data_IF_518875828812
#
_entry.id   IF_518875828812
#
_cell.length_a   1.000
_cell.length_b   1.000
_cell.length_c   1.000
_cell.angle_alpha   90.00
_cell.angle_beta   90.00
_cell.angle_gamma   90.00
#
_symmetry.space_group_name_H-M   'P 1'
#
loop_
_entity.id
_entity.type
_entity.pdbx_description
1 polymer ?
#
# COMPACT_ATOMS: atom_id res chain seq x y z
N UNK A 1 11.34 4.30 9.95
CA UNK A 1 11.87 4.99 8.74
C UNK A 1 11.73 4.56 7.13
N UNK A 2 11.91 5.23 5.81
CA UNK A 2 11.30 4.40 4.76
C UNK A 2 12.50 3.49 4.38
N UNK A 3 12.96 2.57 5.26
CA UNK A 3 14.35 1.96 4.58
C UNK A 3 14.43 0.98 5.69
N UNK A 4 14.81 -0.51 5.88
CA UNK A 4 15.25 -1.61 6.62
C UNK A 4 16.26 -0.62 7.64
N UNK A 5 16.02 -1.38 8.87
CA UNK A 5 17.08 -1.33 9.90
C UNK A 5 18.26 -1.61 9.79
N UNK A 6 19.74 -1.13 9.96
CA UNK A 6 21.03 -1.56 9.58
C UNK A 6 20.88 -3.21 9.55
N UNK A 7 20.77 -3.73 10.97
CA UNK A 7 21.11 -5.17 10.57
C UNK A 7 20.25 -5.86 10.29
N UNK A 8 19.05 -5.58 9.19
CA UNK A 8 18.15 -6.04 8.67
C UNK A 8 18.92 -5.95 6.90
N UNK A 9 19.01 -4.88 7.00
CA UNK A 9 19.94 -4.67 5.70
C UNK A 9 21.01 -5.35 5.12
N UNK A 10 22.15 -5.63 6.30
CA UNK A 10 23.00 -6.24 6.61
C UNK A 10 22.64 -8.16 6.32
N UNK A 11 21.47 -8.51 6.83
CA UNK A 11 21.05 -9.46 7.05
C UNK A 11 20.64 -10.12 5.51
N UNK A 12 20.05 -8.82 4.83
CA UNK A 12 19.51 -8.61 3.32
C UNK A 12 20.41 -9.17 2.64
N UNK A 13 21.71 -8.68 2.34
CA UNK A 13 22.81 -8.65 1.93
C UNK A 13 23.88 -9.72 2.18
N UNK A 14 23.64 -10.57 2.95
CA UNK A 14 24.33 -11.59 3.34
C UNK A 14 23.61 -12.91 2.58
N UNK A 15 22.94 -13.01 3.10
CA UNK A 15 22.00 -13.83 2.17
C UNK A 15 21.43 -13.57 0.28
N UNK A 16 21.21 -12.43 0.05
CA UNK A 16 21.20 -12.09 -1.50
C UNK A 16 22.24 -12.25 -2.33
N UNK A 17 23.72 -11.92 -1.61
CA UNK A 17 24.92 -12.06 -2.20
C UNK A 17 25.53 -13.36 -2.39
N UNK A 18 24.77 -14.21 -1.14
CA UNK A 18 25.33 -15.45 -1.13
C UNK A 18 24.47 -16.52 -2.42
N UNK A 19 22.90 -15.91 -2.45
CA UNK A 19 22.51 -16.49 -3.79
C UNK A 19 22.88 -15.94 -4.94
N UNK A 20 23.67 -15.09 -5.23
CA UNK A 20 24.02 -14.52 -6.42
C UNK A 20 25.07 -15.14 -6.62
N UNK A 21 26.35 -15.09 -5.65
CA UNK A 21 27.32 -16.02 -6.02
C UNK A 21 27.00 -17.73 -6.53
N UNK A 22 26.20 -18.60 -5.55
CA UNK A 22 25.72 -20.00 -6.13
C UNK A 22 25.37 -19.36 -7.10
N UNK A 23 24.36 -18.74 -7.69
CA UNK A 23 24.24 -18.71 -9.05
C UNK A 23 24.61 -18.54 -10.23
N UNK A 24 25.92 -17.48 -10.07
CA UNK A 24 27.00 -17.09 -11.08
C UNK A 24 27.72 -18.49 -11.19
N UNK A 25 28.54 -18.93 -10.05
CA UNK A 25 28.84 -20.27 -10.12
C UNK A 25 28.92 -21.29 -10.54
N UNK A 26 27.18 -22.09 -10.32
CA UNK A 26 25.94 -22.61 -10.90
C UNK A 26 25.80 -23.00 -12.63
N UNK A 27 25.76 -21.93 -13.38
CA UNK A 27 25.55 -21.42 -14.46
C UNK A 27 26.72 -20.49 -15.13
N UNK A 28 27.99 -20.66 -14.68
CA UNK A 28 28.99 -19.95 -15.28
C UNK A 28 29.01 -18.54 -16.22
N UNK A 29 28.14 -17.90 -15.42
CA UNK A 29 27.66 -16.35 -16.30
C UNK A 29 28.59 -15.60 -16.24
N UNK A 30 29.39 -15.33 -15.24
CA UNK A 30 30.72 -14.26 -15.35
C UNK A 30 31.96 -15.07 -14.77
N UNK A 31 32.79 -15.70 -15.59
CA UNK A 31 33.84 -16.43 -15.18
C UNK A 31 34.88 -15.06 -13.65
N UNK A 32 34.90 -13.80 -14.13
CA UNK A 32 35.77 -12.93 -13.01
C UNK A 32 35.00 -13.03 -11.19
N UNK A 33 33.46 -12.98 -11.53
CA UNK A 33 32.80 -12.97 -10.19
C UNK A 33 33.02 -14.31 -9.52
N UNK A 34 34.00 -14.62 -8.55
CA UNK A 34 34.21 -15.75 -8.09
C UNK A 34 33.86 -15.65 -6.50
N UNK A 35 33.57 -14.51 -5.96
CA UNK A 35 33.25 -14.16 -4.69
C UNK A 35 32.55 -12.81 -4.80
N UNK A 36 31.55 -12.56 -3.82
CA UNK A 36 30.75 -11.60 -3.69
C UNK A 36 31.52 -10.13 -3.27
N UNK A 37 32.97 -10.05 -3.10
CA UNK A 37 33.92 -8.78 -3.23
C UNK A 37 34.03 -8.59 -4.78
N UNK A 38 34.10 -9.35 -5.78
CA UNK A 38 34.74 -9.34 -7.06
C UNK A 38 34.16 -8.69 -7.93
N UNK A 39 32.64 -8.02 -7.12
CA UNK A 39 31.11 -6.98 -8.00
C UNK A 39 31.89 -5.47 -7.88
N UNK A 40 32.99 -5.44 -6.95
CA UNK A 40 33.96 -3.63 -6.83
C UNK A 40 34.76 -3.52 -7.93
N UNK A 41 34.93 -5.14 -8.66
CA UNK A 41 36.51 -5.08 -9.60
C UNK A 41 35.86 -4.92 -11.52
N UNK A 42 34.53 -4.60 -11.52
CA UNK A 42 33.78 -5.20 -12.69
C UNK A 42 33.87 -3.72 -13.31
N UNK A 43 34.25 -3.49 -14.40
CA UNK A 43 33.36 -2.18 -15.10
C UNK A 43 32.11 -2.24 -15.69
N UNK A 44 31.79 -0.93 -15.49
CA UNK A 44 29.70 -0.79 -15.39
C UNK A 44 29.45 -1.48 -16.43
N UNK A 45 30.05 -1.91 -18.07
CA UNK A 45 29.64 -2.93 -19.38
C UNK A 45 29.55 -4.15 -18.80
N UNK A 46 30.44 -4.64 -17.91
CA UNK A 46 30.23 -5.80 -17.38
C UNK A 46 29.58 -6.42 -16.47
N UNK A 47 28.86 -4.91 -15.58
CA UNK A 47 27.97 -5.26 -14.33
C UNK A 47 26.40 -4.98 -15.12
N UNK A 48 26.63 -4.57 -16.32
CA UNK A 48 25.21 -4.17 -16.33
C UNK A 48 25.01 -5.54 -17.61
N UNK A 49 25.66 -6.60 -18.31
CA UNK A 49 25.99 -7.80 -19.04
C UNK A 49 25.35 -8.97 -17.58
N UNK A 50 26.59 -8.99 -16.90
CA UNK A 50 25.46 -10.12 -15.85
C UNK A 50 25.48 -10.09 -14.59
N UNK A 51 25.05 -8.98 -14.04
CA UNK A 51 23.66 -8.55 -12.69
C UNK A 51 22.27 -9.15 -13.68
N UNK A 52 21.94 -8.69 -15.12
CA UNK A 52 20.31 -9.26 -15.27
C UNK A 52 20.60 -10.98 -15.49
N UNK A 53 21.76 -11.27 -16.46
CA UNK A 53 21.64 -12.85 -16.29
C UNK A 53 21.73 -13.37 -15.00
N UNK A 54 22.83 -12.92 -14.21
CA UNK A 54 22.30 -13.55 -12.71
C UNK A 54 21.02 -13.78 -11.80
N UNK A 55 20.58 -12.48 -12.04
CA UNK A 55 18.74 -12.14 -11.63
C UNK A 55 17.57 -12.88 -12.03
N UNK A 56 18.23 -13.40 -13.36
CA UNK A 56 17.17 -14.41 -14.32
C UNK A 56 17.27 -15.83 -13.90
N UNK A 57 18.09 -15.81 -13.57
CA UNK A 57 18.01 -16.93 -13.01
C UNK A 57 18.22 -17.44 -11.70
N UNK A 58 18.84 -16.68 -10.36
CA UNK A 58 19.21 -16.37 -9.13
C UNK A 58 17.50 -17.01 -8.87
N UNK A 59 16.31 -16.23 -9.29
CA UNK A 59 14.60 -16.57 -8.39
C UNK A 59 14.25 -17.46 -9.19
N UNK A 60 14.96 -18.43 -10.34
CA UNK A 60 13.91 -19.48 -10.27
C UNK A 60 13.66 -20.83 -9.38
N UNK A 61 13.01 -21.14 -9.01
CA UNK A 61 12.33 -21.88 -8.00
C UNK A 61 13.60 -23.33 -7.98
N UNK A 62 13.84 -24.21 -9.21
CA UNK A 62 14.57 -24.71 -9.02
C UNK A 62 15.95 -24.78 -8.84
N UNK A 63 16.50 -22.94 -8.58
CA UNK A 63 18.05 -22.41 -8.43
C UNK A 63 17.46 -22.34 -7.03
N UNK A 64 16.80 -21.65 -6.49
CA UNK A 64 16.29 -21.52 -4.85
C UNK A 64 16.69 -22.56 -4.23
N UNK A 65 15.66 -23.92 -4.92
CA UNK A 65 15.81 -25.47 -4.50
C UNK A 65 17.41 -25.92 -4.07
N UNK A 66 17.93 -25.85 -5.29
CA UNK A 66 19.56 -26.64 -5.36
C UNK A 66 19.81 -25.66 -4.30
N UNK A 67 20.17 -24.37 -4.26
CA UNK A 67 20.82 -23.04 -3.20
C UNK A 67 20.80 -23.75 -1.93
N UNK A 68 19.10 -23.96 -1.21
CA UNK A 68 18.95 -24.02 0.04
C UNK A 68 19.19 -26.07 0.29
N UNK A 69 19.46 -26.79 -0.60
CA UNK A 69 19.70 -28.48 -0.06
C UNK A 69 21.12 -28.08 -0.37
N UNK A 70 21.81 -27.58 -1.26
CA UNK A 70 23.84 -27.80 -1.29
C UNK A 70 23.83 -27.12 0.14
N UNK A 71 23.31 -25.75 0.72
CA UNK A 71 23.48 -25.06 1.08
C UNK A 71 25.08 -24.73 1.48
N UNK A 72 25.62 -24.12 0.73
CA UNK A 72 27.36 -24.10 0.58
C UNK A 72 27.63 -23.54 1.69
N UNK A 73 26.66 -22.35 2.04
CA UNK A 73 27.13 -21.44 2.95
C UNK A 73 27.51 -21.39 4.34
N UNK A 74 26.68 -22.61 4.82
CA UNK A 74 26.38 -23.50 6.20
C UNK A 74 24.79 -22.59 6.71
N UNK A 75 23.99 -22.41 6.21
CA UNK A 75 23.12 -21.43 6.88
C UNK A 75 22.27 -22.43 7.43
N UNK A 76 22.31 -21.11 8.39
CA UNK A 76 20.62 -21.49 9.50
C UNK A 76 19.09 -22.04 8.58
N UNK A 77 18.18 -22.79 9.55
CA UNK A 77 17.28 -23.21 8.88
C UNK A 77 16.34 -21.61 8.77
N UNK A 78 16.47 -20.72 9.55
CA UNK A 78 15.91 -19.32 9.06
C UNK A 78 16.63 -19.06 8.10
N UNK A 79 17.82 -18.50 7.90
CA UNK A 79 18.00 -17.78 6.87
C UNK A 79 17.73 -19.01 5.57
N UNK A 80 17.55 -20.06 5.25
CA UNK A 80 16.94 -21.00 4.57
C UNK A 80 15.68 -20.74 3.81
N UNK A 81 14.77 -20.42 5.29
CA UNK A 81 13.00 -20.07 5.08
C UNK A 81 13.11 -18.42 4.23
N UNK A 82 13.71 -18.05 4.74
CA UNK A 82 13.67 -16.60 4.18
C UNK A 82 14.44 -16.39 2.54
N UNK A 83 15.43 -17.10 2.15
CA UNK A 83 15.77 -17.39 1.09
C UNK A 83 14.79 -18.15 0.04
N UNK A 84 13.68 -19.35 0.70
CA UNK A 84 12.81 -19.99 0.06
C UNK A 84 11.63 -19.25 -0.04
N UNK A 85 11.26 -17.88 0.53
CA UNK A 85 10.19 -16.97 0.62
C UNK A 85 10.89 -16.20 -0.94
N UNK A 86 11.82 -15.94 -1.45
CA UNK A 86 12.06 -15.87 -2.52
C UNK A 86 11.14 -15.98 -3.73
N UNK A 87 11.06 -17.42 -3.43
CA UNK A 87 10.28 -17.97 -4.97
C UNK A 87 8.98 -17.27 -5.37
N UNK A 88 8.10 -16.32 -4.18
CA UNK A 88 6.99 -15.87 -3.89
C UNK A 88 7.37 -14.49 -4.61
N UNK A 89 8.75 -14.43 -5.48
CA UNK A 89 8.85 -13.16 -6.01
C UNK A 89 7.40 -12.03 -7.05
N UNK A 90 8.18 -10.83 -7.11
CA UNK A 90 6.85 -10.41 -7.96
C UNK A 90 7.46 -9.45 -9.44
N UNK A 91 7.23 -9.52 -10.51
CA UNK A 91 8.58 -8.63 -11.02
C UNK A 91 7.44 -7.31 -11.65
N UNK A 92 7.97 -6.37 -11.48
CA UNK A 92 7.37 -5.19 -11.29
C UNK A 92 7.13 -4.69 -12.19
N UNK A 93 6.56 -3.96 -13.64
CA UNK A 93 6.80 -2.58 -14.31
C UNK A 93 5.16 -1.83 -13.74
N UNK A 94 5.93 -0.57 -13.03
CA UNK A 94 4.45 0.64 -13.01
C UNK A 94 5.41 1.75 -12.68
N UNK A 95 4.67 2.24 -11.12
CA UNK A 95 4.93 3.70 -10.89
C UNK A 95 5.13 4.08 -10.22
N UNK A 96 6.40 4.42 -9.15
CA UNK A 96 6.53 5.07 -8.11
C UNK A 96 5.77 6.46 -7.89
N UNK A 97 4.97 6.08 -7.24
CA UNK A 97 3.52 7.12 -6.90
C UNK A 97 4.04 8.38 -5.49
N UNK A 98 4.78 7.87 -4.80
CA UNK A 98 4.94 8.55 -3.22
C UNK A 98 5.90 8.00 -2.05
N UNK A 99 6.39 8.67 -1.47
CA UNK A 99 6.97 8.89 -0.43
C UNK A 99 6.39 8.97 0.60
N UNK A 100 5.99 8.02 1.43
CA UNK A 100 5.36 7.87 2.57
C UNK A 100 6.79 7.73 4.00
N UNK A 101 6.13 8.07 5.30
CA UNK A 101 7.51 8.00 6.42
C UNK A 101 7.82 6.38 6.33
N UNK A 102 7.45 5.52 5.80
CA UNK A 102 7.67 4.15 6.27
C UNK A 102 7.75 3.28 5.53
N UNK A 103 8.06 3.87 4.06
CA UNK A 103 8.07 3.29 2.87
C UNK A 103 7.75 4.10 1.79
N UNK A 104 8.21 3.65 0.72
CA UNK A 104 7.46 4.62 -0.76
C UNK A 104 6.39 3.58 -1.02
N UNK A 105 5.69 3.95 -2.30
CA UNK A 105 4.45 3.10 -2.49
C UNK A 105 4.37 3.32 -4.01
N UNK A 106 4.50 2.03 -4.28
CA UNK A 106 4.67 1.70 -6.04
C UNK A 106 2.84 1.21 -6.31
N UNK A 107 2.58 1.93 -7.51
CA UNK A 107 1.27 1.37 -7.95
C UNK A 107 1.89 0.66 -9.23
N UNK A 108 1.13 -0.87 -9.00
CA UNK A 108 1.20 -1.72 -10.21
C UNK A 108 0.32 -2.78 -10.87
N UNK A 109 0.20 -3.10 -12.10
CA UNK A 109 -0.70 -3.95 -12.00
C UNK A 109 0.33 -5.85 -12.77
N UNK A 110 -0.25 -6.45 -10.85
CA UNK A 110 1.12 -7.61 -11.34
C UNK A 110 0.46 -8.82 -13.03
N UNK A 111 1.76 -8.83 -13.11
CA UNK A 111 1.68 -9.61 -15.01
C UNK A 111 0.35 -10.71 -14.83
N UNK A 112 0.88 -11.62 -13.69
CA UNK A 112 -0.48 -12.97 -13.55
C UNK A 112 -1.91 -12.20 -13.74
N UNK A 113 -2.38 -11.13 -13.02
CA UNK A 113 -3.49 -9.75 -12.81
C UNK A 113 -4.22 -9.51 -14.54
N UNK A 114 -3.37 -9.60 -15.50
CA UNK A 114 -3.39 -8.56 -16.80
C UNK A 114 -4.52 -9.78 -17.43
N UNK A 115 -5.84 -9.23 -18.10
CA UNK A 115 -7.05 -10.14 -18.68
C UNK A 115 -7.66 -11.26 -17.22
N UNK A 116 -7.58 -11.22 -16.81
CA UNK A 116 -8.77 -12.13 -15.71
C UNK A 116 -9.16 -10.94 -14.35
N UNK A 117 -9.71 -9.87 -15.05
CA UNK A 117 -10.36 -9.22 -13.99
C UNK A 117 -9.63 -8.65 -12.74
N UNK A 118 -9.02 -8.84 -11.76
CA UNK A 118 -7.65 -8.65 -11.28
C UNK A 118 -6.79 -7.09 -11.21
N UNK A 119 -7.23 -6.19 -10.37
CA UNK A 119 -6.67 -4.99 -10.62
C UNK A 119 -5.43 -4.21 -10.23
N UNK A 120 -5.25 -3.46 -10.95
CA UNK A 120 -3.62 -2.70 -10.21
C UNK A 120 -3.73 -2.52 -8.66
N UNK A 121 -2.61 -2.58 -7.61
CA UNK A 121 -2.34 -2.63 -6.77
C UNK A 121 -1.38 -1.66 -6.22
N UNK A 122 -1.11 -1.11 -5.23
CA UNK A 122 -0.03 -0.81 -4.40
C UNK A 122 0.75 -0.73 -3.34
N UNK A 123 1.82 -1.23 -3.53
CA UNK A 123 2.31 -1.62 -2.66
C UNK A 123 3.56 -0.58 -2.27
N UNK A 124 3.54 -0.71 -1.00
CA UNK A 124 4.66 -0.34 0.23
C UNK A 124 5.80 -1.10 0.30
N UNK A 125 6.84 -0.67 -0.51
CA UNK A 125 8.02 -0.94 -0.62
C UNK A 125 8.96 -0.13 0.21
N UNK A 126 10.10 -0.59 1.26
CA UNK A 126 11.13 -0.03 1.84
C UNK A 126 12.38 -0.07 0.60
N UNK A 127 13.15 0.65 1.22
CA UNK A 127 14.53 0.74 0.91
C UNK A 127 15.80 -0.11 1.42
N UNK A 128 16.70 -0.33 0.98
CA UNK A 128 17.23 -1.52 1.80
C UNK A 128 18.65 -0.91 2.96
N UNK A 129 19.36 -0.45 2.56
CA UNK A 129 20.44 0.73 2.92
C UNK A 129 20.42 2.06 3.03
N UNK A 130 19.03 2.61 2.13
CA UNK A 130 19.17 4.12 1.67
C UNK A 130 17.77 3.91 1.09
N UNK A 131 16.90 4.95 1.58
CA UNK A 131 15.69 5.33 1.47
C UNK A 131 15.62 5.14 -0.45
N UNK A 132 14.59 5.06 -0.88
CA UNK A 132 13.69 5.17 -2.68
C UNK A 132 14.01 6.51 -2.76
N UNK A 133 13.50 7.57 -1.70
CA UNK A 133 13.76 8.88 -1.91
C UNK A 133 15.01 9.51 -2.10
N UNK A 134 15.79 9.05 -1.61
CA UNK A 134 17.40 9.29 -2.08
C UNK A 134 17.74 9.45 -3.01
N UNK A 135 17.01 8.76 -4.35
CA UNK A 135 17.67 8.34 -5.73
C UNK A 135 16.62 8.78 -6.00
N UNK A 136 15.54 8.98 -6.12
CA UNK A 136 14.07 9.47 -6.97
C UNK A 136 13.49 10.51 -5.94
N UNK A 137 13.97 11.57 -5.81
CA UNK A 137 13.12 12.91 -5.33
C UNK A 137 12.07 13.18 -5.25
N UNK A 138 11.12 13.54 -4.47
CA UNK A 138 9.59 13.78 -4.49
C UNK A 138 8.95 14.67 -5.75
N UNK A 139 10.26 15.96 -6.33
CA UNK A 139 9.67 16.49 -6.90
C UNK A 139 9.52 15.64 -8.52
N UNK A 140 10.33 14.84 -8.87
CA UNK A 140 9.94 14.14 -10.01
C UNK A 140 9.04 12.98 -10.26
N UNK A 141 8.44 12.76 -9.06
CA UNK A 141 7.31 11.52 -8.67
C UNK A 141 6.01 12.19 -10.22
N UNK A 142 4.76 10.87 -10.73
CA UNK A 142 6.04 10.08 -10.26
C UNK A 142 6.34 9.45 -11.72
N UNK A 143 7.52 8.13 -11.08
CA UNK A 143 8.56 7.82 -12.08
C UNK A 143 8.49 6.32 -12.69
N UNK A 144 8.23 6.13 -13.78
CA UNK A 144 7.73 4.91 -14.39
C UNK A 144 8.96 3.76 -13.91
N UNK A 145 8.82 2.93 -13.26
CA UNK A 145 9.76 1.95 -12.54
C UNK A 145 9.88 0.61 -13.20
N UNK A 146 10.77 -0.39 -13.54
CA UNK A 146 10.83 -1.90 -13.06
C UNK A 146 11.72 -2.41 -12.34
N UNK A 147 11.67 -3.57 -11.52
CA UNK A 147 12.29 -3.89 -10.40
C UNK A 147 11.32 -5.21 -9.95
N UNK A 148 12.13 -6.12 -9.09
CA UNK A 148 11.43 -7.34 -8.56
C UNK A 148 11.50 -7.28 -6.89
N UNK A 149 9.83 -7.25 -7.01
CA UNK A 149 9.45 -7.19 -4.67
C UNK A 149 10.06 -8.47 -4.46
N UNK A 150 10.48 -8.61 -3.60
CA UNK A 150 10.76 -9.66 -2.60
C UNK A 150 9.96 -9.61 -1.37
N UNK A 151 9.63 -10.80 -0.65
CA UNK A 151 9.34 -10.76 0.59
C UNK A 151 10.98 -10.99 1.78
N UNK A 152 10.52 -10.20 2.76
CA UNK A 152 11.80 -10.33 3.44
C UNK A 152 11.27 -9.94 4.74
N UNK A 153 11.36 -10.62 5.54
CA UNK A 153 10.75 -10.53 6.81
C UNK A 153 9.59 -10.50 6.79
N UNK A 154 9.15 -9.03 7.81
CA UNK A 154 7.57 -8.08 7.34
C UNK A 154 7.74 -7.53 7.03
N UNK A 155 8.28 -7.14 5.74
CA UNK A 155 8.51 -5.97 5.06
C UNK A 155 8.12 -6.46 3.41
N UNK A 156 8.17 -5.58 2.83
CA UNK A 156 7.96 -5.77 0.94
C UNK A 156 9.35 -4.84 0.58
N UNK A 157 10.29 -5.61 0.02
CA UNK A 157 11.23 -4.99 -0.17
C UNK A 157 11.48 -4.66 -1.84
N UNK A 158 12.83 -4.00 -2.32
CA UNK A 158 12.74 -3.96 -4.02
C UNK A 158 14.19 -5.27 -3.55
N UNK A 159 14.75 -5.89 -4.61
CA UNK A 159 15.78 -7.18 -4.93
C UNK A 159 17.07 -6.22 -4.34
N UNK A 160 17.48 -4.80 -4.73
CA UNK A 160 18.69 -3.80 -4.84
C UNK A 160 19.34 -3.68 -6.47
N UNK A 161 17.70 -3.68 -6.85
CA UNK A 161 17.98 -3.51 -8.19
C UNK A 161 17.02 -2.82 -9.18
N UNK A 162 17.03 -1.58 -9.18
CA UNK A 162 16.04 -1.16 -9.97
C UNK A 162 16.18 -0.05 -11.15
N UNK A 163 15.09 -0.02 -11.95
CA UNK A 163 15.51 0.71 -13.28
C UNK A 163 14.24 1.62 -13.48
N UNK A 164 14.60 3.02 -13.76
CA UNK A 164 13.43 4.02 -14.31
C UNK A 164 13.45 3.77 -15.98
N UNK A 165 12.33 4.57 -16.45
CA UNK A 165 13.02 4.91 -17.52
C UNK A 165 12.10 6.45 -17.72
N UNK A 166 13.22 7.16 -18.65
CA UNK A 166 13.47 8.47 -19.13
C UNK A 166 11.95 9.10 -19.69
N UNK A 167 10.86 9.13 -18.60
CA UNK A 167 9.29 9.95 -18.78
C UNK A 167 9.42 10.77 -18.28
N UNK A 168 8.81 11.89 -18.73
CA UNK A 168 7.98 12.83 -18.01
C UNK A 168 6.66 13.23 -17.79
N UNK A 169 6.05 12.60 -17.37
CA UNK A 169 4.09 12.59 -17.15
C UNK A 169 3.62 14.28 -16.93
N UNK A 170 3.04 14.49 -18.20
CA UNK A 170 2.23 15.96 -18.06
C UNK A 170 1.23 15.98 -16.87
N UNK A 171 1.00 17.31 -17.05
CA UNK A 171 -0.30 17.36 -15.65
C UNK A 171 -1.47 16.24 -15.70
N UNK A 172 -1.93 15.93 -16.71
CA UNK A 172 -3.04 15.45 -17.46
C UNK A 172 -2.98 13.81 -16.57
N UNK A 173 -1.47 13.60 -16.85
CA UNK A 173 -1.72 12.13 -16.80
C UNK A 173 -0.87 11.85 -15.45
N UNK A 174 -0.48 12.89 -14.65
CA UNK A 174 -0.03 12.72 -13.24
C UNK A 174 -1.65 12.83 -13.04
N UNK A 175 -2.57 13.68 -13.22
CA UNK A 175 -3.65 13.70 -12.46
C UNK A 175 -4.16 12.46 -12.60
N UNK A 176 -4.62 11.46 -13.47
CA UNK A 176 -5.01 10.37 -13.99
C UNK A 176 -4.51 8.94 -12.71
N UNK A 177 -3.22 8.90 -12.49
CA UNK A 177 -2.23 8.45 -11.98
C UNK A 177 -3.03 8.53 -10.37
N UNK A 178 -2.92 9.74 -9.69
CA UNK A 178 -3.54 10.34 -8.55
C UNK A 178 -4.96 9.38 -8.24
N UNK A 179 -5.93 9.89 -8.96
CA UNK A 179 -7.14 9.39 -9.25
C UNK A 179 -7.66 7.83 -8.99
N UNK A 180 -6.25 6.96 -9.77
CA UNK A 180 -6.48 5.84 -9.75
C UNK A 180 -5.34 5.25 -8.11
N UNK A 181 -4.56 6.01 -7.95
CA UNK A 181 -3.99 6.11 -6.59
C UNK A 181 -4.91 5.97 -5.47
N UNK A 182 -5.61 6.90 -5.42
CA UNK A 182 -6.73 7.28 -4.36
C UNK A 182 -7.47 6.20 -4.37
N UNK A 183 -8.07 5.83 -5.46
CA UNK A 183 -9.50 4.57 -5.87
C UNK A 183 -8.73 3.28 -5.26
N UNK A 184 -7.72 3.26 -5.37
CA UNK A 184 -7.39 1.59 -5.15
C UNK A 184 -7.13 1.85 -3.33
N UNK A 185 -6.24 2.95 -2.69
CA UNK A 185 -5.62 2.82 -1.57
C UNK A 185 -6.79 2.75 -1.01
N UNK A 186 -8.40 3.55 -1.15
CA UNK A 186 -9.29 3.30 -0.36
C UNK A 186 -10.18 2.53 -0.42
N UNK A 187 -10.26 1.52 -1.41
CA UNK A 187 -11.24 0.09 -1.27
C UNK A 187 -9.68 -1.22 -1.33
N UNK A 188 -8.18 -1.10 -1.70
CA UNK A 188 -7.67 -2.07 -1.09
C UNK A 188 -6.71 -1.77 -0.64
N UNK A 189 -6.29 -0.06 -0.39
CA UNK A 189 -5.18 -0.28 1.06
C UNK A 189 -4.25 -0.20 0.66
N UNK A 190 -3.11 -0.20 0.85
CA UNK A 190 -1.38 0.13 0.31
C UNK A 190 -0.89 -1.41 1.27
N UNK A 191 -0.45 -2.27 0.33
CA UNK A 191 -0.16 -3.15 0.98
C UNK A 191 1.63 -3.30 1.50
N UNK A 192 2.01 -3.04 2.86
CA UNK A 192 3.39 -2.63 3.08
C UNK A 192 3.80 -3.60 3.79
N UNK A 193 3.43 -4.63 4.60
CA UNK A 193 3.68 -5.55 5.68
C UNK A 193 3.27 -6.54 4.98
N UNK A 194 4.63 -8.04 4.72
CA UNK A 194 3.90 -8.92 4.55
C UNK A 194 4.01 -10.25 5.39
N UNK A 195 3.13 -11.07 5.01
CA UNK A 195 3.15 -12.35 6.49
C UNK A 195 3.49 -13.50 5.60
N UNK A 196 3.73 -13.98 6.33
CA UNK A 196 4.32 -16.02 5.57
C UNK A 196 3.42 -16.46 4.82
N UNK A 197 3.44 -16.55 3.82
CA UNK A 197 2.38 -17.31 2.76
C UNK A 197 1.71 -16.39 1.98
N UNK A 198 1.63 -15.16 1.80
CA UNK A 198 1.42 -13.95 1.36
C UNK A 198 2.07 -14.30 -0.34
N UNK A 199 0.65 -13.93 -0.86
CA UNK A 199 0.92 -13.55 -2.82
C UNK A 199 0.76 -12.40 -2.91
N UNK A 200 2.21 -11.91 -3.65
CA UNK A 200 2.84 -10.71 -3.74
C UNK A 200 1.73 -10.73 -4.89
N UNK A 201 1.59 -11.24 -5.63
CA UNK A 201 0.33 -10.60 -6.86
C UNK A 201 -1.13 -10.69 -6.46
N UNK A 202 -1.32 -11.33 -5.75
CA UNK A 202 -2.73 -10.64 -5.01
C UNK A 202 -2.61 -10.84 -3.74
N UNK A 203 -2.16 -9.73 -2.79
CA UNK A 203 -1.77 -9.70 -1.66
C UNK A 203 -3.53 -9.23 -1.01
N UNK A 204 -3.32 -9.57 0.18
CA UNK A 204 -4.45 -9.61 0.99
C UNK A 204 -4.93 -7.63 0.90
N UNK A 205 -5.91 -7.48 1.04
CA UNK A 205 -6.71 -5.88 1.28
C UNK A 205 -5.93 -5.59 2.51
N UNK A 206 -5.69 -4.27 2.95
CA UNK A 206 -5.30 -3.37 4.35
C UNK A 206 -6.13 -1.97 3.90
N UNK A 207 -6.99 -1.82 3.20
CA UNK A 207 -7.40 -0.91 2.96
C UNK A 207 -8.37 -1.04 4.66
N UNK A 208 -8.51 0.68 5.53
CA UNK A 208 -8.97 0.79 6.69
C UNK A 208 -10.83 0.48 6.38
N UNK A 209 -11.86 -0.43 6.78
CA UNK A 209 -13.68 -0.20 7.14
C UNK A 209 -13.85 0.73 6.70
N UNK A 210 -13.67 2.31 7.57
CA UNK A 210 -13.33 3.60 7.60
C UNK A 210 -13.64 4.56 5.75
N UNK A 211 -12.40 3.67 5.20
CA UNK A 211 -11.82 4.43 3.97
C UNK A 211 -13.02 3.52 3.09
N UNK A 212 -13.18 2.45 3.17
CA UNK A 212 -13.78 1.88 2.20
C UNK A 212 -15.09 2.24 1.66
N UNK A 213 -16.28 2.45 3.81
CA UNK A 213 -16.95 3.15 3.61
C UNK A 213 -17.35 4.23 3.05
N UNK A 214 -16.48 5.47 3.29
CA UNK A 214 -16.20 6.65 2.72
C UNK A 214 -16.15 6.58 1.14
N UNK A 215 -15.09 5.80 0.47
CA UNK A 215 -14.93 5.97 -0.88
C UNK A 215 -16.89 5.33 -1.75
N UNK A 216 -17.09 4.37 -1.02
CA UNK A 216 -18.73 3.71 -1.98
C UNK A 216 -19.78 5.02 -1.49
N UNK A 217 -19.91 6.05 -0.28
CA UNK A 217 -20.25 6.98 -0.05
C UNK A 217 -20.05 8.02 -0.97
N UNK A 218 -19.30 8.32 -1.53
CA UNK A 218 -18.48 9.63 -2.20
C UNK A 218 -19.13 9.27 -3.56
N UNK A 219 -18.67 8.12 -3.78
CA UNK A 219 -19.38 7.31 -5.14
C UNK A 219 -20.67 7.26 -5.94
N UNK A 220 -21.45 7.18 -4.86
CA UNK A 220 -23.12 7.36 -4.75
C UNK A 220 -23.23 8.65 -4.77
N UNK A 221 -23.28 9.56 -3.77
CA UNK A 221 -23.57 10.59 -4.17
C UNK A 221 -23.18 11.85 -5.15
N UNK A 222 -21.82 11.62 -6.00
CA UNK A 222 -21.11 11.77 -6.95
C UNK A 222 -22.44 11.35 -8.05
N UNK A 223 -23.08 10.12 -7.79
CA UNK A 223 -24.51 10.20 -8.59
C UNK A 223 -26.06 10.43 -8.49
N UNK A 224 -25.66 11.07 -7.35
CA UNK A 224 -27.05 11.91 -6.73
C UNK A 224 -28.01 10.23 -5.87
N UNK A 225 -27.04 9.49 -5.75
CA UNK A 225 -27.63 7.94 -4.91
C UNK A 225 -27.40 7.51 -3.85
N UNK A 226 -28.61 7.03 -3.04
CA UNK A 226 -28.43 6.70 -1.74
C UNK A 226 -26.95 5.45 -1.78
N UNK A 227 -26.02 5.76 -0.96
CA UNK A 227 -24.93 4.68 -0.26
C UNK A 227 -25.36 3.05 -0.17
N UNK A 228 -26.02 2.59 -0.89
CA UNK A 228 -26.30 1.35 -0.89
C UNK A 228 -25.20 0.26 -0.67
N UNK A 229 -24.07 0.11 -1.54
CA UNK A 229 -23.38 -0.44 -1.64
C UNK A 229 -21.78 -0.19 -0.09
N UNK A 230 -22.09 0.92 0.36
CA UNK A 230 -21.27 1.64 1.82
C UNK A 230 -22.15 0.81 2.48
N UNK A 231 -23.45 0.75 2.76
CA UNK A 231 -24.43 0.32 3.92
C UNK A 231 -23.74 -1.15 3.95
N UNK A 232 -24.22 -1.79 3.02
CA UNK A 232 -24.20 -3.33 2.48
C UNK A 232 -22.82 -3.56 3.04
N UNK A 233 -21.86 -3.04 2.92
CA UNK A 233 -20.60 -3.62 3.23
C UNK A 233 -19.89 -3.18 4.62
N UNK A 234 -20.61 -2.08 5.41
CA UNK A 234 -20.41 -1.61 6.95
C UNK A 234 -21.19 -2.73 7.45
N UNK A 235 -22.63 -2.95 7.09
CA UNK A 235 -23.25 -4.13 8.12
C UNK A 235 -22.47 -5.16 7.93
N UNK A 236 -22.01 -5.73 6.88
CA UNK A 236 -21.25 -7.14 6.72
C UNK A 236 -19.82 -7.17 7.55
N UNK A 237 -19.24 -6.01 7.73
CA UNK A 237 -17.88 -5.75 8.44
C UNK A 237 -19.01 -5.08 10.03
N UNK A 238 -20.14 -5.58 10.56
CA UNK A 238 -20.36 -4.66 11.58
C UNK A 238 -20.01 -3.29 12.17
N UNK A 239 -19.74 -2.66 11.17
CA UNK A 239 -19.56 -1.31 11.13
C UNK A 239 -20.83 -0.12 10.92
N UNK A 240 -21.72 -0.05 11.04
CA UNK A 240 -23.11 0.58 10.26
C UNK A 240 -23.08 1.52 10.93
N UNK A 241 -22.03 2.08 12.57
CA UNK A 241 -22.30 3.22 12.83
C UNK A 241 -21.05 4.22 12.32
N UNK A 242 -20.07 3.35 11.61
CA UNK A 242 -19.14 4.43 11.11
C UNK A 242 -19.77 4.71 9.31
N UNK A 243 -20.71 3.98 8.98
CA UNK A 243 -21.58 4.26 7.66
C UNK A 243 -22.37 5.31 7.68
N UNK A 244 -23.15 5.70 9.19
CA UNK A 244 -24.32 6.41 9.48
C UNK A 244 -23.63 8.22 9.61
N UNK A 245 -22.61 7.79 10.36
CA UNK A 245 -22.27 8.55 10.96
C UNK A 245 -21.23 9.44 9.73
N UNK A 246 -20.18 8.86 8.87
CA UNK A 246 -19.95 9.28 7.40
C UNK A 246 -20.54 10.07 6.85
N UNK A 247 -21.73 9.12 6.47
CA UNK A 247 -22.81 9.69 5.51
C UNK A 247 -23.30 11.27 5.93
N UNK A 248 -24.02 10.90 7.09
CA UNK A 248 -24.90 12.42 7.89
C UNK A 248 -23.46 13.88 7.66
N UNK A 249 -22.65 13.16 8.23
CA UNK A 249 -21.46 14.66 7.59
C UNK A 249 -21.10 14.92 6.94
N UNK A 250 -21.38 14.12 5.71
CA UNK A 250 -21.24 15.01 4.22
C UNK A 250 -22.20 15.81 4.04
N UNK A 251 -23.94 15.66 4.31
CA UNK A 251 -24.96 16.31 4.14
C UNK A 251 -25.27 17.43 5.24
N UNK A 252 -24.63 17.27 6.22
CA UNK A 252 -24.59 18.39 7.07
C UNK A 252 -23.62 19.25 7.06
N UNK A 253 -22.91 19.50 6.37
CA UNK A 253 -21.56 20.34 6.37
C UNK A 253 -22.35 21.74 5.88
N UNK A 254 -23.27 21.97 5.13
CA UNK A 254 -23.89 22.58 4.35
C UNK A 254 -25.01 23.16 5.50
N UNK A 255 -25.48 22.64 6.15
CA UNK A 255 -26.27 22.93 7.44
C UNK A 255 -25.93 23.67 8.44
N UNK A 256 -24.43 23.02 8.86
CA UNK A 256 -23.69 23.68 9.82
C UNK A 256 -23.05 24.59 9.54
N UNK A 257 -22.91 24.89 8.15
CA UNK A 257 -22.44 26.22 7.87
C UNK A 257 -23.19 27.62 7.97
N UNK A 258 -24.61 27.20 7.16
CA UNK A 258 -25.20 27.98 7.31
C UNK A 258 -26.14 28.57 8.52
N UNK A 259 -26.13 27.79 9.72
CA UNK A 259 -26.67 27.86 11.01
C UNK A 259 -25.44 28.56 11.21
N UNK A 260 -24.50 28.39 11.62
CA UNK A 260 -23.37 29.21 11.91
C UNK A 260 -22.70 30.83 11.21
N UNK A 261 -23.14 31.09 10.22
CA UNK A 261 -23.45 32.26 9.75
C UNK A 261 -24.62 32.73 9.92
N UNK A 262 -25.80 32.75 10.91
CA UNK A 262 -27.04 33.00 11.18
C UNK A 262 -26.34 33.24 13.12
N UNK A 263 -26.39 34.56 12.41
CA UNK A 263 -26.02 35.46 13.93
C UNK A 263 -27.26 35.50 14.97
N UNK A 264 -28.76 35.51 14.72
CA UNK A 264 -29.79 35.24 15.37
C UNK A 264 -30.14 34.05 16.20
N UNK A 265 -29.51 32.76 15.64
CA UNK A 265 -29.84 31.61 16.69
C UNK A 265 -29.01 31.91 17.75
N UNK A 266 -29.47 31.58 18.48
CA UNK A 266 -28.13 30.74 20.22
C UNK A 266 -27.65 29.90 19.90
N UNK A 267 -26.53 29.64 20.54
CA UNK A 267 -25.90 28.37 21.13
C UNK A 267 -26.25 27.63 21.04
N UNK A 268 -26.98 26.60 20.23
CA UNK A 268 -27.27 24.92 20.67
C UNK A 268 -26.79 23.81 20.17
N UNK A 269 -27.12 22.85 20.79
CA UNK A 269 -26.66 21.56 20.30
C UNK A 269 -27.54 20.96 19.14
N UNK A 270 -27.24 20.36 18.06
CA UNK A 270 -28.34 19.90 17.08
C UNK A 270 -27.80 18.10 16.82
N UNK A 271 -28.69 17.42 16.54
CA UNK A 271 -28.46 15.34 16.64
C UNK A 271 -29.28 15.77 15.38
N UNK A 272 -28.22 14.87 14.26
CA UNK A 272 -29.04 14.65 12.81
C UNK A 272 -28.30 13.28 12.66
N UNK A 273 -29.60 12.75 11.76
CA UNK A 273 -29.37 11.49 11.15
C UNK A 273 -29.21 11.46 9.52
N UNK A 274 -28.33 10.99 8.89
CA UNK A 274 -28.94 11.21 8.06
C UNK A 274 -28.62 12.33 7.03
N UNK A 275 -29.56 12.44 6.28
CA UNK A 275 -30.10 14.27 5.83
C UNK A 275 -30.88 14.77 6.41
N UNK A 276 -31.07 14.71 7.51
CA UNK A 276 -31.99 15.50 8.65
C UNK A 276 -31.77 15.72 9.88
N UNK A 277 -32.09 16.69 10.68
CA UNK A 277 -31.94 17.65 11.67
C UNK A 277 -32.59 17.21 12.42
N UNK A 278 -32.71 16.27 13.18
CA UNK A 278 -34.57 15.07 14.74
C UNK A 278 -34.19 15.69 15.54
N UNK A 279 -33.13 16.53 16.39
CA UNK A 279 -32.93 17.55 17.01
C UNK A 279 -32.12 18.28 17.67
N UNK A 280 -32.87 19.59 18.23
CA UNK A 280 -32.00 20.71 18.86
C UNK A 280 -32.05 20.69 20.64
N UNK A 281 -31.32 21.33 21.14
CA UNK A 281 -31.22 20.85 22.46
C UNK A 281 -29.79 22.30 23.01
N UNK A 282 -30.39 23.08 23.99
CA UNK A 282 -29.64 24.24 24.65
C UNK A 282 -27.99 23.37 25.11
N UNK A 283 -28.22 22.02 25.47
CA UNK A 283 -26.85 21.61 25.92
C UNK A 283 -26.73 19.61 25.10
N UNK A 284 -25.69 19.32 25.40
CA UNK A 284 -25.10 18.31 24.63
C UNK A 284 -26.18 17.01 25.21
N UNK A 285 -26.09 17.20 26.23
CA UNK A 285 -26.15 16.58 27.68
C UNK A 285 -28.08 16.47 27.90
N UNK A 286 -28.91 17.46 27.35
CA UNK A 286 -30.20 17.45 27.04
C UNK A 286 -30.76 17.09 25.80
N UNK A 287 -29.86 17.08 24.98
CA UNK A 287 -29.51 16.29 23.42
C UNK A 287 -29.56 15.05 23.30
N UNK A 288 -28.76 14.29 24.24
CA UNK A 288 -28.43 12.97 24.30
C UNK A 288 -29.48 12.18 25.18
N UNK A 289 -30.23 12.83 25.53
CA UNK A 289 -31.32 12.64 27.01
C UNK A 289 -32.29 12.25 25.59
N UNK A 290 -33.16 13.69 25.40
CA UNK A 290 -33.93 13.64 24.38
C UNK A 290 -33.91 12.43 22.96
N UNK A 291 -32.67 12.21 22.58
CA UNK A 291 -32.48 11.38 21.46
C UNK A 291 -32.49 9.56 21.85
N UNK A 292 -32.41 9.80 23.38
CA UNK A 292 -31.97 8.60 23.91
C UNK A 292 -33.57 7.55 23.89
N UNK A 293 -34.34 9.59 24.45
CA UNK A 293 -36.13 9.13 24.67
C UNK A 293 -36.94 9.03 23.53
N UNK A 294 -36.67 9.42 22.51
CA UNK A 294 -37.60 9.94 21.50
C UNK A 294 -36.98 8.69 20.12
N UNK A 295 -35.74 8.31 20.16
CA UNK A 295 -34.90 7.92 18.96
C UNK A 295 -34.43 6.67 19.59
N UNK A 296 -34.74 5.56 20.50
CA UNK A 296 -33.72 4.53 21.31
C UNK A 296 -33.13 3.87 19.89
N UNK A 297 -33.97 3.57 19.00
CA UNK A 297 -33.57 2.54 17.66
C UNK A 297 -32.65 2.77 17.20
N UNK A 298 -32.04 4.19 17.00
CA UNK A 298 -30.63 4.80 16.34
C UNK A 298 -30.30 5.98 16.72
N UNK A 299 -29.97 5.60 18.40
CA UNK A 299 -29.13 7.08 18.94
C UNK A 299 -27.71 6.90 19.03
N UNK A 300 -27.12 5.04 18.76
CA UNK A 300 -25.68 4.98 18.52
C UNK A 300 -25.13 5.43 17.07
N UNK A 301 -26.13 5.85 15.95
CA UNK A 301 -25.98 6.14 14.64
C UNK A 301 -26.02 7.90 14.69
N UNK A 302 -27.03 8.69 15.55
CA UNK A 302 -26.80 9.96 15.64
C UNK A 302 -25.17 10.91 15.36
N UNK A 303 -25.43 12.10 13.99
CA UNK A 303 -24.16 12.82 14.45
C UNK A 303 -24.85 13.97 15.05
N UNK A 304 -23.74 13.74 16.56
CA UNK A 304 -24.15 15.38 17.85
C UNK A 304 -22.92 16.37 17.07
N UNK A 305 -23.37 17.81 16.90
CA UNK A 305 -22.41 18.88 16.38
C UNK A 305 -23.14 20.30 17.31
N UNK A 306 -22.27 21.26 17.58
CA UNK A 306 -22.57 22.63 17.97
C UNK A 306 -22.43 23.41 16.63
N UNK A 307 -23.59 24.49 17.00
CA UNK A 307 -23.37 25.87 16.31
C UNK A 307 -23.14 27.06 17.07
#
# INVERSE_FOLDING_TARGET
MSQLLPHEAEYFFKLHRSLMDFTNKKYAINSRLKSVEDFQDLSHDELQGAIPAIRDKMYVAANIKDFCDKNPYNFNAEDLDVIRQWQGKLAIDGFLMKHLREHSVVMATPAANKGIGRGTRLYGIKGISHSLEDFFPKNGLPYQVNFILLPFLEHVIYDGFLSTYSIHFGSNMRRSFTNEYNQIKAIDGIYSKYSIGDDLANPPKTAAIKDVIAHYIKEALDQGEFPHKALVYAEKHNERAVFEKEYTAKHIKNDKKNLKANQALPKMHYAAYRETIIAVQPTKKDLLAFCQQHYPKIVDYITVFSV
#
